data_IF_983653382240
#
_entry.id   IF_983653382240
#
_cell.length_a   1.000
_cell.length_b   1.000
_cell.length_c   1.000
_cell.angle_alpha   90.00
_cell.angle_beta   90.00
_cell.angle_gamma   90.00
#
_symmetry.space_group_name_H-M   'P 1'
#
loop_
_entity.id
_entity.type
_entity.pdbx_description
1 polymer ?
#
# COMPACT_ATOMS: atom_id res chain seq x y z
N UNK A 1 -12.44 22.29 13.73
CA UNK A 1 -12.69 23.69 13.07
C UNK A 1 -12.87 24.45 13.53
N UNK A 2 -14.40 24.39 13.93
CA UNK A 2 -15.35 25.87 14.92
C UNK A 2 -14.41 25.78 15.98
N UNK A 3 -13.86 25.00 16.91
CA UNK A 3 -13.36 25.86 18.26
C UNK A 3 -11.74 26.36 17.85
N UNK A 4 -11.01 26.02 16.64
CA UNK A 4 -9.81 26.96 16.23
C UNK A 4 -10.27 28.37 15.45
N UNK A 5 -11.55 28.21 14.93
CA UNK A 5 -11.92 29.37 14.74
C UNK A 5 -12.85 30.39 16.24
N UNK A 6 -13.16 30.18 17.27
CA UNK A 6 -13.34 30.56 18.28
C UNK A 6 -11.93 31.08 18.63
N UNK A 7 -10.98 30.03 18.80
CA UNK A 7 -9.37 30.52 19.49
C UNK A 7 -8.77 32.02 18.80
N UNK A 8 -9.13 31.97 17.64
CA UNK A 8 -8.69 32.91 16.58
C UNK A 8 -9.28 34.11 16.80
N UNK A 9 -10.93 34.39 17.11
CA UNK A 9 -11.62 35.30 17.93
C UNK A 9 -11.24 35.91 19.27
N UNK A 10 -10.74 34.99 20.01
CA UNK A 10 -9.84 34.79 21.33
C UNK A 10 -8.74 35.32 21.67
N UNK A 11 -7.56 34.78 20.89
CA UNK A 11 -6.42 35.22 21.14
C UNK A 11 -5.71 35.15 19.47
N UNK A 12 -4.96 36.38 19.80
CA UNK A 12 -4.29 37.25 18.84
C UNK A 12 -2.99 36.35 17.83
N UNK A 13 -2.33 35.19 18.80
CA UNK A 13 -1.58 34.43 18.54
C UNK A 13 -2.44 32.85 17.86
N UNK A 14 -3.18 32.75 18.15
CA UNK A 14 -3.82 31.31 17.67
C UNK A 14 -3.68 30.91 16.12
N UNK A 15 -3.87 31.96 14.97
CA UNK A 15 -3.37 32.14 13.46
C UNK A 15 -1.95 31.23 14.05
N UNK A 16 -1.17 32.20 14.73
CA UNK A 16 -0.26 31.80 13.93
C UNK A 16 0.73 30.45 14.96
N UNK A 17 -0.03 30.14 15.75
CA UNK A 17 0.29 28.50 16.24
C UNK A 17 -0.25 27.59 15.79
N UNK A 18 -0.99 27.36 14.79
CA UNK A 18 -2.03 26.85 13.76
C UNK A 18 -0.97 26.82 12.50
N UNK A 19 -0.30 27.61 12.09
CA UNK A 19 0.55 28.13 10.50
C UNK A 19 0.46 27.11 9.88
N UNK A 20 1.23 25.39 10.51
CA UNK A 20 1.81 24.42 10.01
C UNK A 20 0.92 23.43 9.88
N UNK A 21 -0.50 23.65 10.43
CA UNK A 21 -1.81 23.10 10.57
C UNK A 21 -2.27 22.83 8.85
N UNK A 22 -2.37 21.33 8.34
CA UNK A 22 -3.18 21.05 6.58
C UNK A 22 -4.43 22.51 6.21
N UNK A 23 -4.68 23.00 6.93
CA UNK A 23 -6.03 23.57 7.24
C UNK A 23 -6.00 24.94 7.29
N UNK A 24 -4.75 25.39 7.89
CA UNK A 24 -4.97 26.76 8.11
C UNK A 24 -4.91 28.02 6.97
N UNK A 25 -4.54 27.45 6.00
CA UNK A 25 -5.30 28.52 4.92
C UNK A 25 -6.80 28.72 4.42
N UNK A 26 -7.92 27.38 4.61
CA UNK A 26 -8.85 27.57 4.59
C UNK A 26 -9.24 28.13 6.13
N UNK A 27 -9.09 27.90 6.93
CA UNK A 27 -8.87 28.46 8.56
C UNK A 27 -9.00 29.64 8.46
N UNK A 28 -8.06 30.55 7.57
CA UNK A 28 -7.81 31.82 7.85
C UNK A 28 -8.60 32.48 6.70
N UNK A 29 -8.79 31.89 5.55
CA UNK A 29 -9.63 31.99 4.67
C UNK A 29 -11.17 32.81 5.21
N UNK A 30 -11.65 31.73 6.15
CA UNK A 30 -13.02 31.47 6.51
C UNK A 30 -13.25 32.38 7.74
N UNK A 31 -12.11 32.31 8.58
CA UNK A 31 -12.08 33.87 9.55
C UNK A 31 -12.29 35.16 9.17
N UNK A 32 -11.57 35.39 7.79
CA UNK A 32 -11.75 36.64 7.73
C UNK A 32 -12.78 36.80 6.72
N UNK A 33 -13.46 35.70 6.07
CA UNK A 33 -14.87 35.68 5.40
C UNK A 33 -15.74 35.86 6.90
N UNK A 34 -15.67 35.31 7.81
CA UNK A 34 -16.91 35.69 8.82
C UNK A 34 -16.66 36.92 9.43
N UNK A 35 -16.00 38.02 8.77
CA UNK A 35 -16.04 39.32 9.64
C UNK A 35 -16.78 39.94 8.40
N UNK A 36 -16.48 39.55 7.46
CA UNK A 36 -17.58 40.47 6.42
C UNK A 36 -19.22 40.49 6.83
N UNK A 37 -19.70 39.56 7.15
CA UNK A 37 -21.01 39.97 8.05
C UNK A 37 -21.47 41.18 8.87
N UNK A 38 -22.02 41.73 8.77
CA UNK A 38 -22.22 42.76 9.93
C UNK A 38 -23.01 41.97 11.13
N UNK A 39 -23.03 41.00 10.91
CA UNK A 39 -22.96 39.73 12.48
C UNK A 39 -22.71 38.70 11.93
N UNK A 40 -21.54 38.32 12.75
CA UNK A 40 -21.17 37.16 13.04
C UNK A 40 -22.46 35.84 12.95
N UNK A 41 -22.15 34.72 11.86
CA UNK A 41 -23.28 33.92 11.67
C UNK A 41 -23.23 32.83 12.72
N UNK A 42 -23.65 32.30 13.62
CA UNK A 42 -23.47 30.96 14.06
C UNK A 42 -23.47 29.64 13.53
N UNK A 43 -21.94 29.02 13.81
CA UNK A 43 -21.74 27.78 12.96
C UNK A 43 -22.29 26.78 14.37
N UNK A 44 -22.79 25.95 13.57
CA UNK A 44 -23.35 24.95 14.62
C UNK A 44 -22.54 23.65 13.76
N UNK A 45 -22.23 22.40 14.56
CA UNK A 45 -21.65 21.37 14.04
C UNK A 45 -22.94 20.44 13.88
N UNK A 46 -23.43 19.55 13.02
CA UNK A 46 -24.52 18.57 12.23
C UNK A 46 -23.64 17.21 12.32
N UNK A 47 -24.32 16.55 12.60
CA UNK A 47 -23.72 15.14 12.52
C UNK A 47 -23.63 14.42 11.12
N UNK A 48 -22.82 13.91 10.49
CA UNK A 48 -22.62 13.00 9.44
C UNK A 48 -23.63 12.16 9.65
N UNK A 49 -24.05 11.21 8.22
CA UNK A 49 -24.79 10.33 8.32
C UNK A 49 -26.19 10.24 8.86
N UNK A 50 -26.81 11.08 9.19
CA UNK A 50 -28.16 10.67 10.19
C UNK A 50 -29.20 9.88 9.95
N UNK A 51 -29.08 10.04 7.96
CA UNK A 51 -30.34 9.41 7.13
C UNK A 51 -30.10 8.21 7.35
N UNK A 52 -28.59 7.21 7.58
CA UNK A 52 -28.70 5.57 8.33
C UNK A 52 -29.10 5.06 8.98
N UNK A 53 -29.62 5.60 9.70
CA UNK A 53 -30.89 5.33 10.97
C UNK A 53 -32.32 5.37 10.74
N UNK A 54 -32.81 6.94 10.09
CA UNK A 54 -34.25 7.22 9.88
C UNK A 54 -34.31 7.26 8.34
N UNK A 55 -34.77 6.42 7.46
CA UNK A 55 -35.04 7.18 6.36
C UNK A 55 -36.65 7.74 6.57
N UNK A 56 -36.73 8.38 6.96
CA UNK A 56 -38.35 9.17 7.38
C UNK A 56 -38.09 10.62 6.99
N UNK A 57 -38.43 10.80 5.91
CA UNK A 57 -38.29 12.24 5.13
C UNK A 57 -38.97 13.09 6.20
N UNK A 58 -40.03 12.78 6.67
CA UNK A 58 -41.17 13.62 7.36
C UNK A 58 -41.03 13.87 8.94
N UNK A 59 -40.16 12.66 9.20
CA UNK A 59 -39.56 12.50 10.69
C UNK A 59 -37.68 13.42 10.84
N UNK A 60 -37.04 13.65 9.81
CA UNK A 60 -36.03 14.27 9.98
C UNK A 60 -35.81 15.57 9.89
N UNK A 61 -34.75 16.15 11.14
CA UNK A 61 -34.34 17.63 11.15
C UNK A 61 -34.15 18.50 9.79
N UNK A 62 -34.73 19.41 9.55
CA UNK A 62 -34.06 20.15 8.17
C UNK A 62 -32.55 20.31 7.98
N UNK A 63 -31.82 20.32 9.24
CA UNK A 63 -30.56 20.56 9.06
C UNK A 63 -29.79 19.30 8.82
N UNK A 64 -30.23 18.02 9.47
CA UNK A 64 -29.36 17.21 9.23
C UNK A 64 -29.86 16.90 7.17
N UNK A 65 -31.18 16.84 6.71
CA UNK A 65 -31.56 17.02 5.71
C UNK A 65 -30.62 18.02 4.33
N UNK A 66 -30.32 19.05 4.75
CA UNK A 66 -29.57 20.04 4.22
C UNK A 66 -27.99 19.54 4.12
N UNK A 67 -27.55 18.79 4.95
CA UNK A 67 -26.15 18.21 5.13
C UNK A 67 -25.85 17.11 4.39
N UNK A 68 -27.04 16.61 4.00
CA UNK A 68 -27.40 14.89 3.21
C UNK A 68 -26.67 15.30 1.67
N UNK A 69 -27.69 16.58 1.39
CA UNK A 69 -27.68 16.77 -0.28
C UNK A 69 -26.88 17.19 0.16
N UNK A 70 -25.27 18.53 0.97
CA UNK A 70 -24.61 18.98 0.39
C UNK A 70 -23.49 18.25 0.60
N UNK A 71 -23.47 16.88 1.44
CA UNK A 71 -22.43 15.86 0.93
C UNK A 71 -22.35 15.01 -0.38
N UNK A 72 -24.01 15.02 -0.98
CA UNK A 72 -24.38 14.29 -2.23
C UNK A 72 -23.38 15.17 -3.39
N UNK A 73 -23.68 16.04 -3.19
CA UNK A 73 -23.60 17.69 -4.29
C UNK A 73 -22.14 17.62 -4.29
N UNK A 74 -20.90 17.38 -3.27
CA UNK A 74 -19.53 17.69 -2.96
C UNK A 74 -18.81 16.34 -3.42
N UNK A 75 -19.53 15.34 -3.34
CA UNK A 75 -19.66 14.06 -4.16
C UNK A 75 -19.45 14.01 -5.35
N UNK A 76 -20.64 14.71 -5.67
CA UNK A 76 -20.88 15.26 -7.48
C UNK A 76 -19.30 15.51 -8.01
N UNK A 77 -19.58 16.75 -7.46
CA UNK A 77 -18.11 17.77 -7.75
C UNK A 77 -16.66 17.31 -7.56
N UNK A 78 -16.72 16.25 -6.37
CA UNK A 78 -15.73 15.46 -6.34
C UNK A 78 -15.49 14.64 -7.47
N UNK A 79 -15.86 13.79 -7.82
CA UNK A 79 -16.32 12.98 -9.09
C UNK A 79 -15.92 13.47 -10.61
N UNK A 80 -16.62 14.71 -10.34
CA UNK A 80 -16.29 15.39 -11.54
C UNK A 80 -14.87 16.59 -11.71
N UNK A 81 -14.05 16.49 -10.82
CA UNK A 81 -12.58 16.95 -10.52
C UNK A 81 -11.76 16.53 -11.32
N UNK A 82 -11.05 17.07 -11.78
CA UNK A 82 -9.76 16.61 -12.21
C UNK A 82 -9.04 17.41 -11.18
N UNK A 83 -7.65 16.39 -11.42
CA UNK A 83 -6.44 16.55 -10.08
C UNK A 83 -5.86 17.75 -10.44
N UNK A 84 -5.50 18.99 -9.63
CA UNK A 84 -5.00 20.04 -10.25
C UNK A 84 -3.81 20.35 -9.00
N UNK A 85 -2.68 19.81 -10.17
CA UNK A 85 -1.49 19.56 -9.19
C UNK A 85 -0.84 20.67 -8.25
N UNK A 86 -0.71 21.94 -8.77
CA UNK A 86 -1.13 23.29 -8.46
C UNK A 86 -2.55 23.81 -8.62
N UNK A 87 -2.78 24.32 -6.64
CA UNK A 87 -3.54 24.63 -6.15
C UNK A 87 -3.33 26.18 -6.59
N UNK A 88 -4.42 26.89 -6.47
CA UNK A 88 -4.55 28.56 -6.50
C UNK A 88 -3.89 28.59 -5.13
N UNK A 89 -3.14 30.30 -4.84
CA UNK A 89 -2.59 30.40 -3.67
C UNK A 89 -3.51 31.32 -3.16
N UNK A 90 -4.15 31.27 -2.59
CA UNK A 90 -4.79 32.71 -1.48
C UNK A 90 -4.13 33.44 -1.00
N UNK A 91 -3.94 34.98 -1.67
CA UNK A 91 -3.51 35.89 -1.63
C UNK A 91 -3.25 36.70 -0.07
N UNK A 92 -3.88 36.43 0.87
CA UNK A 92 -3.48 36.34 2.40
C UNK A 92 -2.77 35.49 2.96
N UNK A 93 -2.71 34.36 2.70
CA UNK A 93 -1.80 33.42 2.85
C UNK A 93 -0.06 33.78 2.88
N UNK A 94 -0.30 34.53 1.67
CA UNK A 94 1.72 34.96 1.53
C UNK A 94 2.47 34.19 1.02
N UNK A 95 2.31 32.80 1.45
CA UNK A 95 3.23 31.63 1.27
C UNK A 95 2.89 30.74 0.79
N UNK A 96 2.91 29.98 -0.61
CA UNK A 96 2.73 28.29 -0.63
C UNK A 96 3.95 28.05 -1.22
N UNK A 97 4.00 26.32 -0.70
CA UNK A 97 4.99 25.70 -0.73
C UNK A 97 4.78 24.57 -2.39
N UNK A 98 5.92 24.74 -3.48
CA UNK A 98 5.63 23.48 -4.32
C UNK A 98 7.09 22.78 -4.36
N UNK A 99 6.59 21.38 -4.63
CA UNK A 99 7.88 20.85 -5.36
C UNK A 99 7.38 19.87 -6.02
N UNK A 100 8.37 20.12 -7.27
CA UNK A 100 8.31 18.68 -8.12
C UNK A 100 6.93 19.22 -9.12
N UNK A 101 6.77 20.33 -9.62
CA UNK A 101 5.19 21.12 -9.63
C UNK A 101 4.18 20.72 -9.09
N UNK A 102 4.23 19.97 -7.90
CA UNK A 102 2.62 20.10 -6.94
C UNK A 102 2.54 21.04 -5.57
N UNK A 103 1.61 21.27 -5.25
CA UNK A 103 0.98 22.15 -4.61
C UNK A 103 1.16 21.83 -3.11
N UNK A 104 1.83 21.58 -2.35
CA UNK A 104 2.01 20.75 -1.11
C UNK A 104 0.67 21.72 0.27
N UNK A 105 0.00 20.89 0.28
CA UNK A 105 -1.50 21.32 0.53
C UNK A 105 -1.51 19.90 2.58
N UNK A 106 -0.88 19.65 2.34
CA UNK A 106 -1.23 18.87 3.84
C UNK A 106 0.36 18.53 4.35
N UNK A 107 0.43 18.12 5.56
CA UNK A 107 1.24 17.05 6.52
C UNK A 107 3.00 17.35 5.61
N UNK A 108 2.67 18.77 5.67
CA UNK A 108 4.24 19.44 5.04
C UNK A 108 5.28 19.35 5.60
N UNK A 109 5.99 18.66 6.76
CA UNK A 109 6.70 18.09 7.76
C UNK A 109 7.10 17.02 7.14
N UNK A 110 6.15 15.64 6.78
CA UNK A 110 6.42 14.34 6.39
C UNK A 110 6.37 14.26 5.07
N UNK A 111 5.83 15.58 4.01
CA UNK A 111 5.80 15.66 2.79
C UNK A 111 7.50 15.76 2.72
N UNK A 112 7.81 16.52 3.36
CA UNK A 112 9.28 16.92 2.79
C UNK A 112 10.04 16.21 3.17
N UNK A 113 9.81 15.07 4.75
CA UNK A 113 11.15 14.00 4.80
C UNK A 113 10.67 13.23 3.95
N UNK A 114 9.42 12.92 3.15
CA UNK A 114 9.61 11.39 1.91
C UNK A 114 10.53 12.15 0.85
N UNK A 115 10.54 13.34 0.51
CA UNK A 115 11.18 13.65 -0.74
C UNK A 115 12.62 13.90 -0.32
N UNK A 116 12.94 14.31 0.41
CA UNK A 116 14.40 14.20 1.44
C UNK A 116 15.09 12.58 1.26
N UNK A 117 14.12 12.02 2.00
CA UNK A 117 14.54 10.51 2.19
C UNK A 117 14.66 9.57 1.33
N UNK A 118 13.71 9.36 0.06
CA UNK A 118 13.36 9.22 -1.24
C UNK A 118 14.43 9.08 -2.06
N UNK A 119 15.35 10.00 -2.28
CA UNK A 119 16.25 10.10 -3.10
C UNK A 119 17.78 9.39 -2.24
N UNK A 120 17.43 9.14 -1.28
CA UNK A 120 19.06 7.99 -0.76
C UNK A 120 18.30 6.67 -0.52
N UNK A 121 17.05 6.97 -0.35
CA UNK A 121 16.48 5.22 -0.54
C UNK A 121 16.74 4.44 -1.80
N UNK A 122 16.31 5.71 -2.99
CA UNK A 122 16.28 4.88 -4.52
C UNK A 122 17.48 4.48 -4.78
N UNK A 123 18.79 5.44 -4.25
CA UNK A 123 19.87 5.17 -4.45
C UNK A 123 20.54 3.75 -3.52
N UNK A 124 19.99 3.39 -2.72
CA UNK A 124 20.10 1.69 -2.22
C UNK A 124 19.62 1.04 -2.08
N UNK A 125 18.06 1.38 -3.00
CA UNK A 125 17.41 -0.19 -3.60
C UNK A 125 18.50 -0.19 -4.71
N UNK A 126 18.35 1.11 -5.77
CA UNK A 126 19.67 0.77 -7.04
C UNK A 126 20.80 -0.34 -6.81
N UNK A 127 21.51 1.04 -6.21
CA UNK A 127 22.36 -0.12 -5.76
C UNK A 127 22.49 -1.59 -5.04
N UNK A 128 21.40 -2.38 -4.19
CA UNK A 128 20.86 -3.27 -3.51
C UNK A 128 20.92 -4.42 -4.60
N UNK A 129 19.87 -3.88 -5.62
CA UNK A 129 19.24 -4.94 -6.02
C UNK A 129 19.56 -4.76 -7.78
N UNK A 130 20.82 -3.94 -8.06
CA UNK A 130 21.79 -3.92 -9.38
C UNK A 130 20.47 -3.52 -10.36
N UNK A 131 19.13 -2.41 -10.03
CA UNK A 131 18.42 -1.81 -10.47
C UNK A 131 18.91 -0.53 -11.53
N UNK A 132 18.47 0.04 -12.91
CA UNK A 132 18.33 1.33 -13.19
C UNK A 132 17.53 2.04 -12.56
N UNK A 133 17.96 3.49 -12.36
CA UNK A 133 16.27 4.08 -11.56
C UNK A 133 15.42 4.07 -12.73
N UNK A 134 14.92 3.50 -13.79
CA UNK A 134 14.61 3.32 -14.78
C UNK A 134 13.67 1.85 -14.41
N UNK A 135 14.50 1.25 -13.86
CA UNK A 135 13.82 -0.29 -13.29
C UNK A 135 13.21 0.20 -11.98
N UNK A 136 13.75 1.04 -10.90
CA UNK A 136 13.14 1.46 -9.86
C UNK A 136 11.60 2.08 -10.36
N UNK A 137 11.59 2.68 -10.87
CA UNK A 137 10.22 3.77 -11.58
C UNK A 137 9.30 2.90 -12.45
N UNK A 138 9.51 1.86 -12.20
CA UNK A 138 8.43 1.05 -13.00
C UNK A 138 8.04 0.21 -12.13
N UNK A 139 8.32 0.24 -10.74
CA UNK A 139 7.92 -0.79 -9.45
C UNK A 139 6.86 0.39 -9.18
N UNK A 140 5.32 -0.33 -8.35
CA UNK A 140 4.32 0.16 -7.98
C UNK A 140 4.28 0.43 -6.48
N UNK A 141 5.14 1.37 -6.43
CA UNK A 141 5.65 2.16 -4.86
C UNK A 141 4.54 2.22 -4.18
N UNK A 142 3.56 2.87 -5.04
CA UNK A 142 2.28 3.15 -4.09
C UNK A 142 1.18 2.13 -3.43
N UNK A 143 1.16 0.76 -4.59
CA UNK A 143 0.62 -0.09 -3.69
C UNK A 143 1.68 -0.83 -2.97
N UNK A 144 2.95 -1.08 -3.27
CA UNK A 144 3.83 -1.74 -1.66
C UNK A 144 3.93 -0.79 -0.27
N UNK A 145 3.70 0.47 -0.36
CA UNK A 145 4.27 1.28 0.87
C UNK A 145 2.70 1.01 1.74
N UNK A 146 1.91 1.05 1.63
CA UNK A 146 0.23 0.96 2.53
C UNK A 146 0.44 -0.67 3.18
N UNK A 147 0.61 -1.55 2.04
CA UNK A 147 0.66 -3.58 2.28
C UNK A 147 2.22 -3.22 3.51
N UNK A 148 2.90 -2.73 2.61
CA UNK A 148 4.28 -2.85 3.91
C UNK A 148 4.03 -2.26 5.29
N UNK A 149 3.32 -1.24 5.54
CA UNK A 149 3.12 -0.45 6.70
C UNK A 149 2.00 -1.59 7.67
N UNK A 150 0.96 -1.84 6.76
CA UNK A 150 0.01 -2.64 7.50
C UNK A 150 0.50 -3.79 7.84
N UNK A 151 1.86 -4.70 7.43
CA UNK A 151 2.64 -5.75 7.58
C UNK A 151 3.70 -5.74 9.02
N UNK A 152 3.93 -3.90 8.71
CA UNK A 152 4.95 -3.66 9.91
C UNK A 152 4.26 -3.65 11.04
N UNK A 153 3.05 -3.08 11.09
CA UNK A 153 2.45 -3.15 12.54
C UNK A 153 2.14 -4.73 13.15
N UNK A 154 1.65 -5.41 12.00
CA UNK A 154 1.32 -7.20 13.07
C UNK A 154 2.65 -8.07 12.57
N UNK A 155 3.50 -7.39 11.91
CA UNK A 155 4.54 -8.74 12.07
C UNK A 155 6.13 -8.16 12.48
N UNK A 156 6.15 -7.06 12.53
CA UNK A 156 7.06 -6.33 13.38
C UNK A 156 8.64 -5.92 12.26
N UNK A 157 8.97 -4.64 12.66
CA UNK A 157 9.79 -3.98 11.56
C UNK A 157 11.33 -4.95 11.02
N UNK A 158 11.34 -6.05 12.03
CA UNK A 158 12.43 -6.52 11.73
C UNK A 158 12.76 -7.56 10.50
N UNK A 159 11.75 -8.41 10.29
CA UNK A 159 11.68 -9.90 9.49
C UNK A 159 11.38 -8.55 8.58
N UNK A 160 10.17 -8.18 8.18
CA UNK A 160 9.90 -7.86 7.25
C UNK A 160 10.26 -6.71 6.34
N UNK A 161 11.35 -6.04 7.35
CA UNK A 161 12.06 -4.98 6.73
C UNK A 161 13.55 -5.79 5.87
N UNK A 162 14.17 -7.17 6.95
CA UNK A 162 14.81 -8.18 6.03
C UNK A 162 14.69 -8.72 5.01
N UNK A 163 13.28 -9.10 4.91
CA UNK A 163 12.55 -9.97 4.08
C UNK A 163 12.57 -8.84 2.96
N UNK A 164 12.19 -8.20 2.47
CA UNK A 164 12.14 -6.83 1.80
C UNK A 164 13.22 -6.49 1.23
N UNK A 165 14.37 -6.65 1.46
CA UNK A 165 15.60 -6.08 0.84
C UNK A 165 16.74 -7.16 0.91
N UNK A 166 16.23 -8.24 0.90
CA UNK A 166 17.31 -9.27 0.86
C UNK A 166 18.15 -9.55 1.95
N UNK A 167 18.01 -9.33 3.21
CA UNK A 167 18.96 -9.60 4.39
C UNK A 167 18.20 -10.56 5.28
N UNK A 168 17.75 -11.86 4.68
CA UNK A 168 17.36 -12.88 5.45
C UNK A 168 18.55 -13.26 6.71
N UNK A 169 18.14 -13.30 7.72
CA UNK A 169 19.62 -14.45 8.60
C UNK A 169 19.66 -15.96 8.00
N UNK A 170 20.39 -16.17 6.61
CA UNK A 170 20.74 -17.05 6.11
C UNK A 170 22.03 -17.62 6.56
N UNK A 171 22.51 -19.09 6.57
CA UNK A 171 23.78 -19.70 6.49
C UNK A 171 24.80 -18.93 6.28
N UNK A 172 25.06 -18.66 4.70
CA UNK A 172 25.83 -17.83 4.10
C UNK A 172 26.15 -16.18 4.73
N UNK A 173 25.11 -15.68 5.27
CA UNK A 173 24.88 -14.49 6.05
C UNK A 173 25.81 -14.04 7.70
N UNK A 174 25.27 -15.31 8.12
CA UNK A 174 25.23 -15.89 9.69
C UNK A 174 26.87 -16.28 9.84
N UNK A 175 27.65 -16.89 8.67
CA UNK A 175 28.74 -17.43 8.85
C UNK A 175 29.47 -16.14 8.38
N UNK A 176 29.13 -15.67 7.55
CA UNK A 176 30.09 -14.20 7.31
C UNK A 176 30.19 -12.92 8.48
N UNK A 177 29.17 -13.21 9.57
CA UNK A 177 29.71 -12.56 10.67
C UNK A 177 30.13 -12.85 11.63
N UNK A 178 30.01 -14.69 11.89
CA UNK A 178 30.95 -15.27 12.98
C UNK A 178 30.62 -16.59 12.22
N UNK A 179 31.82 -16.64 12.04
CA UNK A 179 33.08 -18.22 11.32
C UNK A 179 32.82 -19.37 11.77
N UNK A 180 32.72 -19.23 13.40
CA UNK A 180 31.98 -20.54 14.14
C UNK A 180 30.81 -21.10 13.07
N UNK A 181 29.27 -19.89 12.76
CA UNK A 181 28.62 -20.67 12.27
C UNK A 181 28.70 -21.27 10.60
N UNK A 182 27.96 -22.67 10.35
CA UNK A 182 27.81 -23.53 9.59
C UNK A 182 27.32 -22.66 7.84
N UNK A 183 27.80 -22.81 7.30
CA UNK A 183 27.08 -21.76 6.08
C UNK A 183 25.80 -22.36 4.85
N UNK A 184 26.05 -23.69 5.33
CA UNK A 184 25.41 -24.74 4.48
C UNK A 184 24.39 -24.83 4.98
N UNK A 185 22.89 -25.05 4.04
CA UNK A 185 21.80 -25.21 4.52
C UNK A 185 21.30 -26.24 5.19
N UNK A 186 20.62 -25.85 6.50
CA UNK A 186 20.41 -27.07 7.14
C UNK A 186 19.57 -27.72 7.42
N UNK A 187 18.85 -27.56 6.27
CA UNK A 187 17.66 -28.28 5.27
C UNK A 187 18.03 -29.50 4.10
N UNK A 188 18.61 -28.89 3.48
CA UNK A 188 19.41 -29.79 2.55
C UNK A 188 21.30 -30.09 2.40
N UNK A 189 21.98 -29.36 3.26
CA UNK A 189 22.79 -29.65 3.03
C UNK A 189 23.91 -29.10 1.52
N UNK A 190 23.21 -27.58 0.92
CA UNK A 190 24.23 -27.43 0.24
C UNK A 190 24.87 -26.40 0.85
N UNK A 191 25.93 -26.17 0.18
CA UNK A 191 26.99 -25.24 0.55
C UNK A 191 26.95 -23.94 0.54
N UNK A 192 25.71 -23.59 0.58
CA UNK A 192 25.79 -21.78 0.84
C UNK A 192 24.13 -21.73 0.91
N UNK A 193 23.74 -21.24 2.12
CA UNK A 193 22.39 -20.75 2.23
C UNK A 193 22.49 -19.42 2.03
N UNK A 194 22.01 -18.94 0.77
CA UNK A 194 21.26 -17.52 0.75
C UNK A 194 20.05 -17.16 0.36
N UNK A 195 19.65 -15.78 0.16
CA UNK A 195 18.02 -15.57 0.72
C UNK A 195 17.41 -16.03 -0.43
N UNK A 196 18.06 -16.92 -1.40
CA UNK A 196 17.33 -17.41 -3.23
C UNK A 196 17.01 -18.64 -2.81
N UNK A 197 18.15 -19.46 -1.98
CA UNK A 197 17.76 -20.92 -2.11
C UNK A 197 17.00 -21.14 -0.59
N UNK A 198 17.07 -20.09 0.60
CA UNK A 198 15.52 -20.34 1.13
C UNK A 198 14.30 -21.04 0.61
N UNK A 199 14.10 -19.80 -0.51
CA UNK A 199 12.90 -20.30 -1.52
C UNK A 199 13.09 -21.18 -2.53
N UNK A 200 13.93 -21.65 -2.78
CA UNK A 200 14.37 -22.61 -3.86
C UNK A 200 14.92 -23.94 -3.63
N UNK A 201 15.06 -24.05 -2.02
CA UNK A 201 15.63 -25.22 -1.67
C UNK A 201 14.32 -26.33 -1.63
N UNK A 202 15.21 -27.71 -2.16
CA UNK A 202 14.17 -28.95 -2.69
C UNK A 202 13.25 -29.49 -1.60
N UNK A 203 14.04 -29.25 -0.66
CA UNK A 203 13.58 -29.94 1.12
C UNK A 203 12.50 -28.78 1.66
N UNK A 204 12.09 -27.76 1.60
CA UNK A 204 11.43 -26.93 1.77
C UNK A 204 10.29 -26.62 1.13
N UNK A 205 9.78 -27.49 0.55
CA UNK A 205 8.95 -27.22 -0.69
C UNK A 205 7.36 -27.02 0.00
N UNK A 206 7.25 -26.89 1.44
CA UNK A 206 5.76 -26.49 2.34
C UNK A 206 5.67 -24.73 2.26
N UNK A 207 6.93 -24.13 2.00
CA UNK A 207 6.73 -22.77 1.75
C UNK A 207 6.16 -22.22 0.37
N UNK A 208 6.27 -22.90 -1.00
CA UNK A 208 6.63 -23.10 -1.99
C UNK A 208 4.89 -23.40 -2.34
N UNK A 209 4.14 -24.55 -1.71
CA UNK A 209 2.90 -24.72 -1.95
C UNK A 209 2.25 -23.89 -0.81
N UNK A 210 2.23 -23.05 0.25
CA UNK A 210 1.95 -21.99 1.02
C UNK A 210 1.63 -21.27 -0.27
N UNK A 211 2.92 -20.32 -0.93
CA UNK A 211 2.64 -19.26 -2.07
C UNK A 211 1.67 -19.70 -3.21
N UNK A 212 1.79 -20.74 -3.68
CA UNK A 212 1.00 -21.06 -4.86
C UNK A 212 -0.84 -21.54 -4.08
N UNK A 213 -0.86 -21.60 -2.99
CA UNK A 213 -2.32 -21.69 -2.50
C UNK A 213 -2.93 -20.90 -2.23
N UNK A 214 -1.84 -19.71 -2.13
CA UNK A 214 -2.78 -18.13 -1.42
C UNK A 214 -2.86 -17.80 -3.29
N UNK A 215 -2.25 -17.79 -4.23
CA UNK A 215 -2.71 -17.67 -5.92
C UNK A 215 -3.59 -18.25 -6.01
N UNK A 216 -3.68 -19.26 -5.60
CA UNK A 216 -5.31 -20.37 -6.58
C UNK A 216 -6.56 -19.47 -5.87
N UNK A 217 -6.61 -18.78 -4.05
CA UNK A 217 -8.13 -18.15 -3.98
C UNK A 217 -7.53 -17.32 -4.12
N UNK A 218 -7.05 -16.12 -4.96
CA UNK A 218 -6.66 -15.04 -6.25
C UNK A 218 -7.48 -15.15 -7.29
N UNK A 219 -7.72 -16.13 -7.48
CA UNK A 219 -8.75 -16.49 -8.80
C UNK A 219 -9.57 -16.30 -9.37
N UNK A 220 -10.17 -16.20 -7.77
CA UNK A 220 -11.89 -15.92 -7.49
C UNK A 220 -12.08 -13.57 -7.32
N UNK A 221 -11.18 -13.14 -7.30
CA UNK A 221 -11.44 -11.60 -7.56
C UNK A 221 -10.03 -11.16 -8.46
N UNK A 222 -8.96 -11.65 -8.71
CA UNK A 222 -7.98 -11.49 -9.94
C UNK A 222 -8.48 -12.09 -11.07
N UNK A 223 -8.26 -11.31 -12.48
CA UNK A 223 -7.63 -11.77 -13.39
C UNK A 223 -7.18 -13.09 -13.64
N UNK A 224 -7.79 -14.02 -14.20
CA UNK A 224 -6.70 -15.49 -14.11
C UNK A 224 -6.05 -15.29 -14.85
N UNK A 225 -6.03 -14.70 -15.60
CA UNK A 225 -4.63 -14.88 -16.51
C UNK A 225 -3.68 -13.91 -15.66
N UNK A 226 -3.60 -13.05 -15.00
CA UNK A 226 -2.84 -12.38 -14.01
C UNK A 226 -2.65 -13.73 -13.05
N UNK A 227 -3.08 -14.59 -12.77
CA UNK A 227 -2.15 -15.62 -11.61
C UNK A 227 -2.40 -16.60 -12.47
N UNK A 228 -2.10 -16.78 -13.87
CA UNK A 228 -1.52 -17.29 -14.29
C UNK A 228 -0.05 -17.32 -15.00
N UNK A 229 0.08 -15.84 -14.83
CA UNK A 229 1.56 -15.44 -15.27
C UNK A 229 1.88 -14.92 -13.82
N UNK A 230 1.45 -15.47 -12.35
CA UNK A 230 2.08 -14.81 -11.57
C UNK A 230 2.71 -15.95 -10.70
N UNK A 231 1.84 -17.39 -11.31
CA UNK A 231 1.94 -18.80 -10.74
C UNK A 231 3.28 -19.29 -12.03
N UNK A 232 3.58 -18.91 -12.85
CA UNK A 232 4.24 -19.52 -14.00
C UNK A 232 5.83 -18.76 -13.38
N UNK A 233 5.75 -16.97 -13.15
CA UNK A 233 6.67 -16.06 -12.74
C UNK A 233 7.27 -16.77 -11.70
N UNK A 234 6.44 -17.12 -10.54
CA UNK A 234 7.07 -17.68 -9.38
C UNK A 234 7.74 -19.14 -9.10
N UNK A 235 6.58 -20.00 -9.91
CA UNK A 235 7.56 -21.48 -9.95
C UNK A 235 8.86 -21.44 -10.79
N UNK A 236 8.90 -20.80 -12.24
CA UNK A 236 10.44 -20.44 -12.51
C UNK A 236 11.55 -19.70 -11.19
N UNK A 237 11.33 -18.72 -10.51
CA UNK A 237 12.43 -17.85 -9.84
C UNK A 237 12.30 -19.25 -8.58
N UNK A 238 11.30 -20.60 -8.13
CA UNK A 238 11.72 -21.75 -7.05
C UNK A 238 12.10 -22.78 -7.81
N UNK A 239 12.24 -22.79 -9.29
CA UNK A 239 13.10 -23.94 -9.49
C UNK A 239 14.23 -23.63 -9.88
N UNK A 240 14.77 -22.48 -9.89
CA UNK A 240 15.97 -21.56 -10.32
C UNK A 240 16.03 -21.69 -11.62
N UNK A 241 15.57 -21.76 -12.55
CA UNK A 241 15.11 -21.72 -13.66
C UNK A 241 15.79 -20.24 -14.54
N UNK A 242 16.04 -20.46 -15.74
CA UNK A 242 16.69 -19.40 -16.08
C UNK A 242 15.48 -18.16 -16.74
N UNK A 243 15.24 -17.59 -16.38
CA UNK A 243 13.88 -16.46 -17.17
C UNK A 243 14.01 -16.45 -18.78
N UNK A 244 14.64 -16.35 -19.13
CA UNK A 244 14.26 -17.08 -20.53
C UNK A 244 13.23 -17.76 -21.20
N UNK A 245 13.56 -19.15 -20.34
CA UNK A 245 12.32 -20.59 -20.57
C UNK A 245 11.22 -19.93 -19.58
N UNK A 246 11.15 -19.00 -18.93
CA UNK A 246 9.75 -18.39 -18.65
C UNK A 246 9.10 -17.73 -19.55
N UNK A 247 9.98 -16.40 -20.17
CA UNK A 247 9.23 -15.79 -21.05
C UNK A 247 8.81 -16.68 -22.27
N UNK A 248 9.54 -18.00 -22.89
CA UNK A 248 9.30 -18.53 -23.72
C UNK A 248 7.94 -19.78 -23.44
N UNK A 249 8.14 -19.62 -22.43
CA UNK A 249 6.80 -20.35 -21.93
C UNK A 249 5.40 -19.55 -22.19
N UNK A 250 5.63 -18.18 -21.10
CA UNK A 250 4.68 -17.32 -21.22
C UNK A 250 3.78 -16.82 -22.41
N UNK A 251 5.17 -16.90 -23.38
CA UNK A 251 4.47 -16.14 -24.96
C UNK A 251 4.41 -17.37 -25.75
N UNK A 252 4.57 -18.73 -25.53
CA UNK A 252 3.93 -20.10 -26.00
C UNK A 252 2.59 -20.31 -26.13
N UNK A 253 2.48 -19.44 -25.18
CA UNK A 253 0.57 -19.94 -24.81
C UNK A 253 -0.13 -19.75 -25.97
N UNK A 254 -0.81 -20.22 -26.55
CA UNK A 254 -1.65 -20.07 -27.39
C UNK A 254 -2.81 -19.13 -27.31
N UNK A 255 -3.23 -18.72 -26.41
CA UNK A 255 -4.08 -17.48 -25.46
C UNK A 255 -3.50 -16.56 -25.00
N UNK A 256 -1.93 -16.24 -24.88
CA UNK A 256 -1.58 -15.31 -24.39
C UNK A 256 -1.76 -14.24 -25.19
N UNK A 257 -2.23 -13.13 -25.02
CA UNK A 257 -2.59 -11.82 -25.53
C UNK A 257 -1.25 -10.93 -25.64
N UNK A 258 -1.08 -10.55 -26.64
CA UNK A 258 0.61 -9.54 -26.55
C UNK A 258 -0.03 -8.19 -25.48
N UNK A 259 -1.33 -7.92 -24.84
CA UNK A 259 -1.49 -7.01 -23.83
C UNK A 259 -0.40 -7.49 -22.34
N UNK A 260 -0.39 -8.63 -22.34
CA UNK A 260 0.50 -8.99 -21.13
C UNK A 260 2.05 -9.00 -21.03
N UNK A 261 2.45 -8.50 -22.36
CA UNK A 261 3.75 -8.91 -22.45
C UNK A 261 4.65 -7.84 -21.66
N UNK A 262 4.44 -6.77 -22.12
CA UNK A 262 4.86 -5.11 -21.13
C UNK A 262 4.77 -5.92 -19.92
N UNK A 263 3.76 -6.32 -19.20
CA UNK A 263 3.70 -6.44 -17.80
C UNK A 263 4.70 -7.43 -17.24
N UNK A 264 4.76 -8.85 -18.06
CA UNK A 264 5.81 -9.81 -18.34
C UNK A 264 7.15 -9.24 -18.19
N UNK A 265 7.64 -8.23 -19.16
CA UNK A 265 9.13 -7.75 -19.74
C UNK A 265 9.49 -6.72 -18.44
N UNK A 266 8.89 -5.88 -18.36
CA UNK A 266 8.43 -4.90 -16.98
C UNK A 266 9.07 -5.97 -15.72
N UNK A 267 8.03 -6.67 -15.25
CA UNK A 267 8.40 -7.82 -13.78
C UNK A 267 9.83 -8.49 -14.25
N UNK A 268 10.26 -9.14 -15.62
CA UNK A 268 11.35 -9.80 -15.71
C UNK A 268 12.41 -8.58 -15.10
N UNK A 269 12.48 -7.65 -15.88
CA UNK A 269 13.85 -6.98 -15.29
C UNK A 269 13.92 -6.42 -14.06
N UNK A 270 12.40 -5.99 -13.33
CA UNK A 270 12.74 -6.07 -11.14
C UNK A 270 12.66 -7.57 -10.79
N UNK A 271 12.60 -8.64 -11.65
CA UNK A 271 12.62 -9.63 -11.09
C UNK A 271 11.81 -10.44 -9.67
N UNK A 272 11.48 -11.94 -10.45
CA UNK A 272 10.07 -12.38 -9.51
C UNK A 272 10.14 -12.83 -8.01
N UNK A 273 11.87 -12.86 -7.98
CA UNK A 273 12.36 -12.94 -6.60
C UNK A 273 11.86 -11.16 -5.54
N UNK A 274 12.15 -10.31 -6.26
CA UNK A 274 11.32 -9.30 -5.98
C UNK A 274 10.19 -8.89 -5.90
N UNK A 275 9.47 -9.55 -7.11
CA UNK A 275 7.46 -9.74 -6.91
C UNK A 275 7.08 -10.48 -5.85
N UNK A 276 7.66 -11.38 -5.47
CA UNK A 276 7.87 -12.40 -4.13
C UNK A 276 7.61 -11.27 -2.49
N UNK A 277 8.94 -10.64 -2.70
CA UNK A 277 9.14 -9.83 -1.90
C UNK A 277 8.07 -8.40 -1.85
N UNK A 278 7.06 -8.52 -2.80
CA UNK A 278 6.30 -6.88 -2.72
C UNK A 278 6.51 -6.03 -3.85
N UNK A 279 7.73 -6.47 -5.11
CA UNK A 279 7.82 -5.23 -5.86
C UNK A 279 7.10 -5.91 -7.26
N UNK A 280 6.23 -5.12 -7.51
CA UNK A 280 5.18 -5.41 -8.37
C UNK A 280 5.47 -4.27 -9.32
N UNK A 281 5.42 -4.52 -10.84
CA UNK A 281 5.34 -3.72 -11.82
C UNK A 281 3.96 -2.89 -11.99
N UNK A 282 3.40 -1.75 -12.30
CA UNK A 282 2.58 -0.84 -12.56
C UNK A 282 1.45 -1.49 -13.36
N UNK A 283 2.27 -2.39 -13.92
CA UNK A 283 1.30 -2.89 -15.62
C UNK A 283 0.12 -4.30 -14.45
N UNK A 284 0.85 -4.60 -13.30
CA UNK A 284 -0.04 -5.40 -12.42
C UNK A 284 -1.38 -4.89 -12.39
N UNK A 285 -1.34 -3.67 -12.04
CA UNK A 285 -1.98 -2.66 -11.44
C UNK A 285 -3.57 -2.33 -12.71
N UNK A 286 -2.48 -1.94 -13.18
CA UNK A 286 -3.31 -1.61 -14.98
C UNK A 286 -3.71 -2.26 -15.49
N UNK A 287 -3.78 -4.16 -15.57
CA UNK A 287 -4.37 -4.61 -16.09
C UNK A 287 -5.11 -5.22 -15.55
N UNK A 288 -5.63 -5.67 -14.18
CA UNK A 288 -6.37 -6.06 -12.99
C UNK A 288 -7.73 -4.68 -13.49
N UNK A 289 -7.37 -3.32 -13.20
CA UNK A 289 -8.22 -2.58 -13.46
C UNK A 289 -9.03 -2.54 -14.90
N UNK A 290 -8.11 -2.56 -15.66
CA UNK A 290 -8.50 -3.22 -16.87
C UNK A 290 -9.56 -4.30 -17.08
N UNK A 291 -9.42 -5.69 -16.16
CA UNK A 291 -10.24 -6.71 -16.45
C UNK A 291 -11.59 -6.24 -15.62
N UNK A 292 -11.59 -6.02 -14.38
CA UNK A 292 -12.55 -5.40 -12.99
C UNK A 292 -13.45 -4.23 -14.72
N UNK A 293 -13.19 -3.51 -15.28
CA UNK A 293 -13.80 -2.88 -16.18
C UNK A 293 -14.26 -3.39 -17.23
N UNK A 294 -14.03 -4.48 -17.77
CA UNK A 294 -14.17 -4.96 -18.57
C UNK A 294 -15.99 -6.38 -18.33
N UNK A 295 -14.99 -7.02 -16.45
CA UNK A 295 -16.40 -7.12 -16.33
C UNK A 295 -17.59 -6.99 -15.79
N UNK A 296 -17.53 -5.53 -15.64
CA UNK A 296 -19.04 -4.77 -15.17
C UNK A 296 -19.37 -4.26 -16.09
N UNK A 297 -18.86 -3.81 -17.77
CA UNK A 297 -19.32 -3.68 -19.18
C UNK A 297 -20.05 -4.93 -20.07
N UNK A 298 -19.55 -5.84 -19.09
CA UNK A 298 -20.22 -7.68 -19.47
C UNK A 298 -21.37 -8.03 -19.06
N UNK A 299 -21.21 -7.33 -17.58
CA UNK A 299 -22.15 -7.74 -16.89
C UNK A 299 -22.64 -6.50 -15.86
N UNK A 300 -23.34 -5.05 -16.85
CA UNK A 300 -24.05 -4.34 -15.75
C UNK A 300 -24.75 -4.41 -14.55
N UNK A 301 -25.45 -5.58 -13.94
CA UNK A 301 -25.98 -5.97 -13.07
C UNK A 301 -25.84 -6.39 -12.04
N UNK A 302 -24.65 -7.37 -12.22
CA UNK A 302 -23.79 -8.23 -10.97
C UNK A 302 -23.54 -7.27 -10.24
N UNK A 303 -22.47 -6.09 -10.59
CA UNK A 303 -21.54 -5.20 -9.86
C UNK A 303 -22.14 -3.88 -9.05
N UNK A 304 -23.54 -3.24 -9.43
CA UNK A 304 -23.55 -2.13 -8.75
C UNK A 304 -24.01 -2.15 -7.43
N UNK A 305 -22.84 -3.33 -6.70
CA UNK A 305 -22.64 -3.14 -4.91
C UNK A 305 -21.27 -2.81 -5.03
N UNK A 306 -21.16 -1.40 -4.43
CA UNK A 306 -20.16 -0.87 -4.36
C UNK A 306 -18.77 -1.46 -3.51
N UNK A 307 -17.62 -1.52 -3.88
CA UNK A 307 -16.53 -2.19 -2.86
C UNK A 307 -16.40 -1.40 -1.17
N UNK A 308 -17.62 -0.58 -1.11
CA UNK A 308 -17.61 -0.24 0.34
C UNK A 308 -18.36 -1.43 1.27
N UNK A 309 -19.38 -1.52 0.70
CA UNK A 309 -20.17 -2.34 1.43
C UNK A 309 -19.78 -4.11 2.15
N UNK A 310 -18.55 -4.59 1.32
CA UNK A 310 -17.62 -5.53 1.34
C UNK A 310 -17.03 -6.17 2.58
N UNK A 311 -16.47 -4.37 3.45
CA UNK A 311 -15.75 -4.55 4.33
C UNK A 311 -16.88 -4.40 5.52
N UNK A 312 -17.67 -4.82 5.98
CA UNK A 312 -18.57 -5.56 6.75
C UNK A 312 -18.97 -6.83 7.25
N UNK A 313 -17.98 -7.68 6.74
CA UNK A 313 -18.22 -9.40 7.14
C UNK A 313 -16.93 -9.68 7.90
N UNK A 314 -17.40 -9.12 9.02
CA UNK A 314 -16.54 -9.98 10.25
C UNK A 314 -16.43 -11.19 10.14
N UNK A 315 -15.88 -11.61 9.30
CA UNK A 315 -15.52 -13.17 9.52
C UNK A 315 -15.06 -13.63 10.48
N UNK A 316 -15.48 -14.54 12.02
CA UNK A 316 -15.07 -14.38 13.41
C UNK A 316 -14.19 -16.09 13.02
N UNK A 317 -14.34 -17.04 12.42
CA UNK A 317 -13.68 -17.73 11.89
C UNK A 317 -12.35 -17.92 11.07
N UNK A 318 -12.43 -16.64 10.49
CA UNK A 318 -10.83 -15.94 9.35
C UNK A 318 -10.01 -15.74 11.24
N UNK A 319 -10.79 -15.30 11.83
CA UNK A 319 -9.98 -14.34 12.69
C UNK A 319 -9.52 -15.28 13.74
N UNK A 320 -10.21 -16.48 14.39
CA UNK A 320 -10.05 -17.14 15.10
C UNK A 320 -8.72 -18.33 14.37
N UNK A 321 -8.89 -18.80 13.01
CA UNK A 321 -7.73 -19.23 12.52
C UNK A 321 -6.47 -18.56 12.70
N UNK A 322 -6.09 -17.16 12.50
CA UNK A 322 -5.43 -16.54 12.73
C UNK A 322 -5.02 -16.30 14.16
N UNK A 323 -5.63 -16.17 15.27
CA UNK A 323 -5.25 -16.32 16.19
C UNK A 323 -4.55 -17.83 16.97
N UNK A 324 -5.49 -18.48 16.03
CA UNK A 324 -4.54 -19.96 16.43
C UNK A 324 -3.16 -20.06 15.26
N UNK A 325 -3.34 -19.75 14.80
CA UNK A 325 -1.40 -19.37 13.68
C UNK A 325 -0.68 -18.33 14.23
N UNK A 326 -1.08 -17.67 14.68
CA UNK A 326 -0.04 -16.43 15.79
C UNK A 326 0.02 -17.10 16.85
N UNK A 327 -0.96 -18.06 17.70
CA UNK A 327 -0.35 -18.34 18.95
C UNK A 327 0.76 -19.30 18.57
N UNK A 328 0.71 -20.49 17.22
CA UNK A 328 1.76 -21.29 17.16
C UNK A 328 2.80 -20.33 16.30
N UNK A 329 2.79 -19.55 15.67
CA UNK A 329 4.10 -18.85 15.66
C UNK A 329 4.76 -18.16 16.82
N UNK A 330 3.64 -18.08 18.05
CA UNK A 330 4.46 -16.95 18.74
C UNK A 330 5.23 -18.13 20.10
N UNK A 331 4.62 -19.76 19.80
CA UNK A 331 5.23 -20.78 20.13
C UNK A 331 6.38 -21.07 19.81
N UNK A 332 6.76 -21.23 18.21
CA UNK A 332 7.84 -21.07 17.17
C UNK A 332 8.72 -20.13 17.72
N UNK A 333 8.36 -18.66 17.74
CA UNK A 333 9.56 -17.93 17.96
C UNK A 333 9.61 -17.93 19.70
N UNK A 334 9.07 -18.67 20.41
CA UNK A 334 9.43 -18.51 21.98
C UNK A 334 10.40 -19.64 22.15
N UNK A 335 10.79 -20.48 20.96
CA UNK A 335 11.36 -22.08 20.99
C UNK A 335 13.12 -21.07 20.27
N UNK A 336 12.96 -20.13 19.24
CA UNK A 336 14.02 -20.00 19.00
C UNK A 336 14.64 -18.72 19.95
N UNK A 337 13.91 -17.97 20.63
CA UNK A 337 14.78 -16.73 21.49
C UNK A 337 15.68 -17.21 21.80
N UNK A 338 16.14 -18.33 23.08
CA UNK A 338 17.35 -18.67 23.53
C UNK A 338 18.59 -18.08 22.18
N UNK A 339 18.31 -19.53 21.06
CA UNK A 339 19.20 -18.58 20.04
C UNK A 339 19.39 -17.02 19.24
N UNK A 340 18.66 -16.27 19.08
CA UNK A 340 18.14 -15.36 18.97
C UNK A 340 19.37 -14.40 19.88
N UNK A 341 19.30 -14.56 21.63
CA UNK A 341 19.43 -13.63 22.47
C UNK A 341 20.92 -14.10 22.46
N UNK A 342 21.19 -15.48 22.01
CA UNK A 342 22.93 -15.65 22.23
C UNK A 342 23.39 -14.87 21.35
N UNK A 343 22.65 -14.65 19.76
CA UNK A 343 23.31 -13.94 18.80
C UNK A 343 23.36 -12.44 19.05
N UNK A 344 23.23 -11.95 20.22
CA UNK A 344 23.39 -10.37 20.71
C UNK A 344 24.29 -10.42 21.86
N UNK A 345 25.01 -11.41 22.15
CA UNK A 345 25.99 -10.65 21.89
C UNK A 345 27.37 -11.02 21.46
#
# INVERSE_FOLDING_TARGET
>A
MINKLEAYDVYPTAPLATVLHSEWDVLSALHRALQWYGTKPKIRWVKSHQDDMVFDKEAMPLNAYLNSEADELATIGLKRLQEKPRVPMDPDTVIQFHINNRTITRDFKRTIREIIHSIPLKKYYCKRFRWSNNIFDLIDWDIFRPVYKKYLSTKGIQWMHKFCIKKLPTGERVHKRDHYHDQRCSSCGEDKENDDHVFQCTKRRSLRKKVLNQINLLRNTVDPKLCDILKEGLMTYFNGELVSTTMLRLRGQKNMNKRYTLLINEQVVIGWDNLLRGKFSKQWKIQQKAFISRRILSNPTEEMVLPEDELKIYDETIKLQLDDTNQQLKKWINRWKPVIDHSMK
#
